data_IF_605305763689
#
_entry.id   IF_605305763689
#
_cell.length_a   1.000
_cell.length_b   1.000
_cell.length_c   1.000
_cell.angle_alpha   90.00
_cell.angle_beta   90.00
_cell.angle_gamma   90.00
#
_symmetry.space_group_name_H-M   'P 1'
#
loop_
_entity.id
_entity.type
_entity.pdbx_description
1 polymer ?
#
# COMPACT_ATOMS: atom_id res chain seq x y z
N UNK A 1 10.01 -17.24 10.03
CA UNK A 1 10.30 -18.43 9.24
C UNK A 1 8.42 -19.26 8.75
N UNK A 2 9.04 -19.75 7.73
CA UNK A 2 7.44 -20.26 7.34
C UNK A 2 7.37 -21.48 7.69
N UNK A 3 5.91 -21.84 7.67
CA UNK A 3 5.66 -23.01 7.98
C UNK A 3 6.26 -24.00 6.96
N UNK A 4 6.84 -24.97 7.62
CA UNK A 4 7.64 -26.33 6.68
C UNK A 4 6.66 -26.79 6.15
N UNK A 5 5.47 -27.75 6.59
CA UNK A 5 4.34 -28.19 5.63
C UNK A 5 4.09 -27.74 4.66
N UNK A 6 3.74 -26.11 5.20
CA UNK A 6 3.60 -25.36 3.53
C UNK A 6 5.03 -25.12 2.83
N UNK A 7 6.22 -25.29 3.32
CA UNK A 7 7.22 -25.19 2.27
C UNK A 7 7.03 -26.14 1.74
N UNK A 8 7.18 -27.46 2.17
CA UNK A 8 6.99 -28.48 1.52
C UNK A 8 6.19 -28.73 0.49
N UNK A 9 4.66 -28.37 0.62
CA UNK A 9 3.88 -28.41 -0.25
C UNK A 9 4.14 -26.89 -1.49
N UNK A 10 4.69 -26.19 -1.58
CA UNK A 10 5.48 -25.45 -2.62
C UNK A 10 6.83 -26.36 -3.02
N UNK A 11 7.28 -27.25 -2.49
CA UNK A 11 8.41 -27.44 -3.14
C UNK A 11 8.74 -28.01 -4.71
N UNK A 12 6.95 -28.42 -4.92
CA UNK A 12 7.18 -29.85 -6.39
C UNK A 12 6.46 -28.09 -7.17
N UNK A 13 6.67 -26.80 -6.56
CA UNK A 13 6.36 -25.74 -8.29
C UNK A 13 5.36 -25.34 -7.46
N UNK A 14 5.52 -23.41 -7.75
CA UNK A 14 5.04 -22.62 -7.28
C UNK A 14 3.13 -22.28 -7.67
N UNK A 15 2.42 -22.14 -6.55
CA UNK A 15 1.23 -22.28 -6.68
C UNK A 15 0.46 -21.21 -6.11
N UNK A 16 -0.22 -20.63 -6.46
CA UNK A 16 -1.10 -19.78 -5.42
C UNK A 16 -1.39 -19.97 -3.85
N UNK A 17 -0.75 -19.24 -3.21
CA UNK A 17 -0.52 -19.57 -1.66
C UNK A 17 -1.43 -19.21 -0.68
N UNK A 18 -2.58 -18.95 -1.15
CA UNK A 18 -4.10 -18.39 -0.21
C UNK A 18 -5.60 -18.18 -1.72
N UNK A 19 -6.48 -18.84 -0.97
CA UNK A 19 -7.80 -18.21 -1.88
C UNK A 19 -7.85 -16.38 -1.47
N UNK A 20 -8.21 -16.05 -2.98
CA UNK A 20 -8.72 -14.45 -2.87
C UNK A 20 -8.94 -13.98 -3.92
N UNK A 21 -9.78 -12.41 -3.50
CA UNK A 21 -10.19 -11.70 -5.04
C UNK A 21 -9.31 -10.63 -4.24
N UNK A 22 -8.85 -9.85 -5.70
CA UNK A 22 -7.48 -9.26 -5.92
C UNK A 22 -7.72 -7.71 -6.58
N UNK A 23 -8.02 -6.43 -6.21
CA UNK A 23 -8.03 -5.63 -7.36
C UNK A 23 -6.97 -4.94 -7.53
N UNK A 24 -7.00 -4.34 -8.73
CA UNK A 24 -6.17 -3.19 -9.38
C UNK A 24 -7.12 -2.33 -9.78
N UNK A 25 -6.97 -0.77 -9.17
CA UNK A 25 -7.34 0.48 -9.27
C UNK A 25 -6.58 1.53 -9.89
N UNK A 26 -7.02 2.20 -11.25
CA UNK A 26 -6.28 3.41 -11.84
C UNK A 26 -6.08 4.47 -10.59
N UNK A 27 -4.63 5.38 -10.51
CA UNK A 27 -4.70 5.76 -9.20
C UNK A 27 -5.13 7.74 -9.69
N UNK A 28 -6.10 7.72 -9.45
CA UNK A 28 -6.57 9.40 -9.09
C UNK A 28 -5.23 10.67 -9.32
N UNK A 29 -5.74 11.50 -9.81
CA UNK A 29 -5.10 12.73 -9.49
C UNK A 29 -5.08 12.91 -8.27
N UNK A 30 -6.01 13.23 -7.55
CA UNK A 30 -6.26 13.31 -6.33
C UNK A 30 -5.30 12.59 -5.14
N UNK A 31 -5.43 11.28 -5.46
CA UNK A 31 -4.32 10.33 -4.54
C UNK A 31 -3.37 10.66 -4.63
N UNK A 32 -2.54 10.80 -6.04
CA UNK A 32 -0.91 11.34 -6.53
C UNK A 32 -0.81 12.60 -5.77
N UNK A 33 -1.44 13.90 -5.92
CA UNK A 33 -1.35 14.92 -5.10
C UNK A 33 -1.53 14.78 -3.23
N UNK A 34 -2.38 13.77 -2.78
CA UNK A 34 -2.35 13.55 -1.49
C UNK A 34 -1.05 13.32 -0.76
N UNK A 35 -0.77 11.77 -2.09
CA UNK A 35 0.73 11.11 -1.44
C UNK A 35 1.51 11.84 -2.01
N UNK A 36 2.23 13.03 -3.23
CA UNK A 36 3.70 13.95 -2.73
C UNK A 36 3.24 14.86 -1.74
N UNK A 37 2.04 15.18 -1.32
CA UNK A 37 1.79 15.94 -0.05
C UNK A 37 2.05 15.62 1.51
N UNK A 38 1.70 14.32 1.11
CA UNK A 38 2.00 13.30 2.52
C UNK A 38 3.86 13.20 2.20
N UNK A 39 4.15 12.71 1.21
CA UNK A 39 5.93 12.80 1.13
C UNK A 39 6.77 13.96 1.27
N UNK A 40 6.37 15.05 1.32
CA UNK A 40 6.78 16.45 1.35
C UNK A 40 6.65 16.44 2.64
N UNK A 41 5.55 16.52 3.49
CA UNK A 41 5.60 16.79 4.71
C UNK A 41 6.08 15.70 5.43
N UNK A 42 6.33 14.61 5.27
CA UNK A 42 6.77 13.67 6.39
C UNK A 42 8.50 13.83 6.04
N UNK A 43 9.01 13.96 5.05
CA UNK A 43 10.53 14.32 5.10
C UNK A 43 10.90 15.91 5.70
N UNK A 44 9.64 16.54 5.79
CA UNK A 44 10.19 17.90 6.69
C UNK A 44 10.53 17.69 8.20
N UNK A 45 8.65 16.83 8.59
CA UNK A 45 8.46 16.37 10.09
C UNK A 45 8.26 15.00 9.97
N UNK A 46 8.94 13.68 10.16
CA UNK A 46 9.12 12.69 10.32
C UNK A 46 8.65 11.90 11.19
N UNK A 47 7.58 12.67 11.69
CA UNK A 47 5.92 12.08 12.72
C UNK A 47 5.04 12.08 12.07
N UNK A 48 3.86 11.32 13.64
CA UNK A 48 3.20 11.36 12.96
C UNK A 48 1.72 12.50 12.01
N UNK A 49 1.75 11.45 11.28
CA UNK A 49 0.56 12.85 10.14
C UNK A 49 -0.34 11.88 9.57
N UNK A 50 -1.87 12.64 9.27
CA UNK A 50 -2.89 11.81 8.91
C UNK A 50 -3.18 13.31 7.67
N UNK A 51 -3.78 12.80 6.47
CA UNK A 51 -4.03 14.01 5.30
C UNK A 51 -5.24 13.72 5.07
N UNK A 52 -6.02 14.48 4.63
CA UNK A 52 -7.48 14.36 3.89
C UNK A 52 -7.56 15.65 2.88
N UNK A 53 -7.84 14.94 1.35
CA UNK A 53 -8.10 15.79 0.26
C UNK A 53 -9.06 15.78 -0.19
N UNK A 54 -10.24 16.37 -0.52
CA UNK A 54 -11.64 16.24 -1.19
C UNK A 54 -11.37 17.81 -2.30
N UNK A 55 -11.30 17.49 -3.22
CA UNK A 55 -11.05 18.54 -4.47
C UNK A 55 -10.09 19.44 -3.99
N UNK A 56 -10.71 21.05 -3.58
CA UNK A 56 -9.76 21.97 -2.85
C UNK A 56 -9.64 21.96 -1.57
N UNK A 57 -10.95 21.23 -0.70
CA UNK A 57 -10.50 21.58 0.91
C UNK A 57 -9.37 20.41 1.48
N UNK A 58 -8.40 20.40 2.16
CA UNK A 58 -7.04 19.54 2.46
C UNK A 58 -6.98 20.06 3.53
N UNK A 59 -7.20 18.98 4.50
CA UNK A 59 -6.85 19.10 6.32
C UNK A 59 -5.15 18.59 6.17
N UNK A 60 -4.41 18.57 7.42
CA UNK A 60 -3.40 18.34 7.33
C UNK A 60 -3.23 18.15 8.91
N UNK A 61 -3.09 17.08 9.44
CA UNK A 61 -2.75 16.54 10.92
C UNK A 61 -1.50 16.15 11.08
N UNK A 62 -1.01 16.94 11.86
CA UNK A 62 0.96 16.82 11.56
C UNK A 62 1.08 17.27 12.94
N UNK A 63 1.60 15.90 13.92
CA UNK A 63 2.32 16.19 15.12
C UNK A 63 3.76 16.66 15.38
N UNK A 64 4.00 17.51 16.27
CA UNK A 64 5.20 18.04 16.57
C UNK A 64 6.01 18.82 15.27
N UNK A 65 4.98 19.73 15.06
CA UNK A 65 4.82 20.75 13.41
C UNK A 65 4.24 21.96 13.95
N UNK A 66 4.07 23.20 13.67
CA UNK A 66 3.35 24.56 13.88
C UNK A 66 2.72 24.63 12.86
N UNK A 67 1.65 25.36 13.01
CA UNK A 67 1.08 25.89 11.81
C UNK A 67 1.18 26.27 11.07
N UNK A 68 2.06 27.58 11.25
CA UNK A 68 3.03 27.94 9.75
C UNK A 68 4.03 27.41 9.16
N UNK A 69 4.43 26.41 9.80
CA UNK A 69 5.55 25.26 9.16
C UNK A 69 4.39 24.81 7.87
N UNK A 70 3.13 24.01 8.73
CA UNK A 70 2.79 23.40 7.85
C UNK A 70 1.87 23.64 6.70
N UNK A 71 1.64 25.59 6.41
CA UNK A 71 1.00 26.68 5.56
C UNK A 71 1.92 26.65 4.35
N UNK A 72 3.01 25.86 4.64
CA UNK A 72 4.05 26.60 3.87
C UNK A 72 4.03 25.33 2.28
N UNK A 73 3.43 23.84 2.79
CA UNK A 73 3.20 22.67 2.14
C UNK A 73 1.87 23.15 1.29
N UNK A 74 0.44 24.07 1.88
CA UNK A 74 -0.81 24.38 1.28
C UNK A 74 -0.91 25.38 1.91
N UNK A 75 -1.02 26.30 1.59
CA UNK A 75 -1.10 27.90 2.37
C UNK A 75 -3.03 27.72 3.14
N UNK A 76 -3.97 26.99 2.18
CA UNK A 76 -5.40 27.12 2.57
C UNK A 76 -5.69 26.24 3.52
N UNK A 77 -4.84 24.88 3.84
CA UNK A 77 -5.21 24.12 4.90
C UNK A 77 -5.77 24.19 6.00
N UNK A 78 -6.77 23.28 6.54
CA UNK A 78 -7.17 23.20 7.61
C UNK A 78 -6.31 22.33 8.16
N UNK A 79 -4.93 23.22 9.29
CA UNK A 79 -4.29 22.46 9.77
C UNK A 79 -4.65 22.04 11.47
N UNK A 80 -4.48 20.77 11.58
CA UNK A 80 -4.38 20.11 12.88
C UNK A 80 -5.73 20.90 13.78
N UNK A 81 -7.29 20.95 13.19
CA UNK A 81 -8.12 21.20 13.84
C UNK A 81 -8.75 20.85 15.06
N UNK A 82 -8.25 20.10 16.14
CA UNK A 82 -8.19 19.94 17.20
C UNK A 82 -7.04 20.51 18.41
N UNK A 83 -5.93 21.45 17.45
CA UNK A 83 -5.29 21.78 18.36
C UNK A 83 -3.64 21.17 18.10
N UNK A 84 -2.83 21.49 18.42
CA UNK A 84 -1.59 20.78 18.31
C UNK A 84 -1.34 19.21 18.87
N UNK A 85 -0.39 18.64 18.82
CA UNK A 85 -0.71 17.51 19.43
C UNK A 85 0.86 16.91 19.16
N UNK A 86 1.24 15.22 19.77
CA UNK A 86 2.73 14.84 19.83
C UNK A 86 2.76 13.19 19.45
N UNK A 87 1.58 12.88 19.31
CA UNK A 87 1.24 11.46 19.17
C UNK A 87 2.07 10.13 20.11
N UNK A 88 1.83 9.09 19.14
CA UNK A 88 3.17 8.13 20.00
C UNK A 88 1.92 6.67 19.97
N UNK A 89 2.30 5.27 20.36
CA UNK A 89 1.81 4.18 20.41
C UNK A 89 0.69 4.44 21.56
N UNK A 90 1.34 5.36 22.67
CA UNK A 90 0.56 5.03 24.08
C UNK A 90 -1.12 6.06 23.76
N UNK A 91 -1.04 6.85 22.75
CA UNK A 91 -2.30 7.30 22.36
C UNK A 91 -3.13 6.86 21.30
N UNK A 92 -2.26 6.17 20.73
CA UNK A 92 -3.47 4.99 19.47
C UNK A 92 -1.89 3.97 19.16
N UNK A 93 -2.73 3.12 19.38
CA UNK A 93 -1.71 1.46 19.41
C UNK A 93 -2.03 1.35 17.66
N UNK A 94 -0.24 0.32 17.16
CA UNK A 94 -0.37 0.37 15.67
C UNK A 94 -0.75 -1.00 15.84
N UNK A 95 -1.13 -1.72 14.50
CA UNK A 95 -1.10 -2.67 14.08
C UNK A 95 -0.38 -3.18 12.62
N UNK A 96 -0.71 -4.38 12.26
CA UNK A 96 -0.19 -4.48 11.08
C UNK A 96 -0.92 -4.47 9.76
N UNK A 97 -1.04 -3.80 8.49
CA UNK A 97 -2.28 -3.94 7.51
C UNK A 97 -3.36 -3.40 7.95
N UNK A 98 -3.18 -2.29 8.93
CA UNK A 98 -4.75 -1.32 9.30
C UNK A 98 -4.69 -0.02 8.70
N UNK A 99 -3.83 -0.11 7.67
CA UNK A 99 -3.67 1.31 6.08
C UNK A 99 -4.02 0.61 5.38
N UNK A 100 -4.45 -0.27 5.23
CA UNK A 100 -4.67 -0.60 3.17
C UNK A 100 -5.06 0.63 2.18
N UNK A 101 -6.06 0.91 2.86
CA UNK A 101 -6.79 2.21 2.23
C UNK A 101 -5.40 3.77 1.72
N UNK A 102 -4.73 3.44 2.53
CA UNK A 102 -3.48 4.52 2.29
C UNK A 102 -2.16 4.06 1.32
N UNK A 103 -1.93 2.05 2.05
CA UNK A 103 -0.96 1.23 0.92
C UNK A 103 -1.53 1.13 -0.38
N UNK A 104 -2.85 1.08 -0.85
CA UNK A 104 -3.36 0.31 -1.98
C UNK A 104 -4.56 1.48 -2.95
N UNK A 105 -4.80 2.56 -2.01
CA UNK A 105 -6.42 3.11 -2.57
C UNK A 105 -7.34 2.64 -2.83
N UNK A 106 -8.20 2.81 -4.21
CA UNK A 106 -9.12 2.22 -4.20
C UNK A 106 -8.93 0.73 -4.51
N UNK A 107 -7.74 -0.01 -4.50
CA UNK A 107 -7.32 -1.49 -5.10
C UNK A 107 -7.43 -2.67 -3.47
N UNK A 108 -8.31 -1.91 -2.78
CA UNK A 108 -8.39 -2.90 -1.06
C UNK A 108 -9.79 -3.84 -1.56
N UNK A 109 -9.24 -5.13 -0.77
CA UNK A 109 -10.29 -6.18 -1.37
C UNK A 109 -10.19 -6.67 -0.10
N UNK A 110 -9.10 -6.66 0.85
CA UNK A 110 -9.13 -6.74 2.52
C UNK A 110 -7.98 -7.58 2.56
N UNK A 111 -7.08 -8.80 2.58
CA UNK A 111 -5.93 -9.09 2.58
C UNK A 111 -4.49 -7.96 2.29
N UNK A 112 -4.33 -7.77 3.15
CA UNK A 112 -2.59 -6.71 3.80
C UNK A 112 -1.03 -7.07 3.07
N UNK A 113 -0.58 -6.13 2.68
CA UNK A 113 0.76 -6.13 1.71
C UNK A 113 1.52 -6.24 2.66
N UNK A 114 1.83 -5.76 4.04
CA UNK A 114 3.13 -6.18 5.19
C UNK A 114 2.93 -7.78 5.71
N UNK A 115 4.29 -8.04 6.13
CA UNK A 115 4.88 -9.00 6.78
C UNK A 115 4.05 -10.64 6.08
N UNK A 116 4.06 -10.54 4.80
CA UNK A 116 3.73 -11.97 3.89
C UNK A 116 5.19 -11.74 3.05
N UNK A 117 5.58 -12.96 2.75
CA UNK A 117 6.39 -13.22 1.49
C UNK A 117 5.77 -13.08 -0.03
N UNK A 118 6.70 -12.64 -0.94
CA UNK A 118 5.50 -12.91 -2.40
C UNK A 118 5.35 -14.34 -2.76
N UNK A 119 4.81 -15.21 -2.13
CA UNK A 119 3.58 -16.90 -2.67
C UNK A 119 2.60 -16.31 -2.20
N UNK A 120 2.61 -15.59 -1.21
CA UNK A 120 1.16 -15.42 -1.09
C UNK A 120 0.42 -14.23 -1.73
N UNK A 121 -0.51 -14.61 -2.55
CA UNK A 121 -1.53 -13.86 -3.41
C UNK A 121 -2.02 -12.50 -2.84
N UNK A 122 -2.01 -12.48 -1.90
CA UNK A 122 -2.15 -11.07 -1.09
C UNK A 122 -1.17 -9.98 -1.35
N UNK A 123 -0.01 -10.42 -1.68
CA UNK A 123 0.82 -9.27 -2.03
C UNK A 123 1.17 -9.29 -3.61
N UNK A 124 1.73 -10.83 -4.09
CA UNK A 124 2.26 -11.04 -5.44
C UNK A 124 1.00 -10.41 -6.83
N UNK A 125 -0.48 -11.33 -6.56
CA UNK A 125 -1.80 -11.05 -7.38
C UNK A 125 -2.18 -9.04 -7.11
N UNK A 126 -2.12 -8.96 -5.97
CA UNK A 126 -2.25 -7.49 -5.61
C UNK A 126 -1.49 -6.39 -6.17
N UNK A 127 0.42 -6.29 -6.52
CA UNK A 127 0.86 -6.05 -7.09
C UNK A 127 0.63 -6.07 -8.29
N UNK A 128 0.75 -7.31 -8.90
CA UNK A 128 0.55 -7.48 -10.72
C UNK A 128 -1.04 -6.95 -10.67
N UNK A 129 -2.19 -7.01 -10.20
CA UNK A 129 -3.29 -6.12 -10.67
C UNK A 129 -3.27 -5.04 -10.77
N UNK A 130 -2.83 -4.25 -9.76
CA UNK A 130 -2.52 -2.61 -9.40
C UNK A 130 -1.69 -2.29 -11.00
N UNK A 131 -0.25 -2.88 -11.47
CA UNK A 131 0.30 -2.48 -12.66
C UNK A 131 -0.62 -2.53 -13.15
N UNK A 132 -1.20 -3.82 -13.94
CA UNK A 132 -2.05 -4.17 -15.06
C UNK A 132 -3.26 -2.72 -15.20
N UNK A 133 -3.46 -2.68 -13.60
CA UNK A 133 -4.73 -1.47 -13.94
C UNK A 133 -3.82 -0.28 -14.19
N UNK A 134 -2.92 0.30 -13.85
CA UNK A 134 -1.96 1.80 -14.19
C UNK A 134 -1.27 1.25 -16.06
N UNK A 135 -1.65 0.12 -16.41
CA UNK A 135 -0.93 0.39 -17.62
C UNK A 135 -2.12 0.17 -18.76
N UNK A 136 -3.47 -0.45 -18.10
CA UNK A 136 -4.48 -0.51 -18.98
C UNK A 136 -5.39 1.09 -19.00
N UNK A 137 -5.00 1.99 -17.75
CA UNK A 137 -6.37 2.70 -17.19
C UNK A 137 -7.46 2.22 -17.08
N UNK A 138 -7.61 0.92 -16.32
CA UNK A 138 -8.87 0.61 -16.35
C UNK A 138 -8.93 -0.42 -15.24
N UNK A 139 -10.21 -0.64 -14.28
CA UNK A 139 -9.84 -1.76 -13.03
C UNK A 139 -10.02 -2.68 -13.46
N UNK A 140 -8.88 -3.60 -12.88
CA UNK A 140 -9.01 -5.14 -12.73
C UNK A 140 -9.26 -5.47 -11.87
N UNK A 141 -9.88 -6.94 -11.70
CA UNK A 141 -10.49 -7.71 -11.02
C UNK A 141 -9.94 -9.46 -10.91
N UNK A 142 -9.42 -9.97 -10.38
CA UNK A 142 -8.29 -11.21 -10.17
C UNK A 142 -8.56 -11.99 -8.91
N UNK A 143 -9.33 -13.34 -9.38
CA UNK A 143 -9.28 -13.94 -7.81
C UNK A 143 -8.83 -15.47 -8.32
N UNK A 144 -7.77 -16.20 -7.18
CA UNK A 144 -7.70 -16.56 -7.11
C UNK A 144 -7.68 -18.23 -6.28
N UNK A 145 -7.80 -19.37 -6.43
CA UNK A 145 -7.70 -20.71 -5.34
C UNK A 145 -5.82 -20.94 -4.92
N UNK A 146 -6.19 -21.08 -3.65
CA UNK A 146 -5.02 -22.34 -2.93
C UNK A 146 -4.46 -23.27 -3.22
N UNK A 147 -3.21 -23.41 -4.06
CA UNK A 147 -3.13 -24.22 -5.40
C UNK A 147 -3.15 -24.10 -6.93
N UNK A 148 -3.87 -23.05 -7.22
CA UNK A 148 -4.03 -22.72 -8.03
C UNK A 148 -2.29 -22.20 -9.44
N UNK A 149 -1.99 -23.21 -10.18
CA UNK A 149 -0.91 -23.02 -10.92
C UNK A 149 -1.37 -21.90 -12.14
N UNK A 150 -1.78 -21.03 -12.14
CA UNK A 150 -2.05 -20.01 -13.10
C UNK A 150 -3.11 -19.33 -12.28
N UNK A 151 -2.71 -18.00 -12.64
CA UNK A 151 -4.17 -17.24 -12.57
C UNK A 151 -4.12 -15.58 -13.65
N UNK A 152 -4.95 -15.19 -13.48
CA UNK A 152 -5.44 -14.26 -14.79
C UNK A 152 -4.80 -14.82 -16.20
N UNK A 153 -4.80 -16.05 -16.20
CA UNK A 153 -4.23 -16.78 -17.68
C UNK A 153 -2.67 -16.37 -18.11
N UNK A 154 -1.96 -16.71 -16.65
CA UNK A 154 -0.12 -16.76 -16.34
C UNK A 154 -0.29 -17.82 -15.14
N UNK A 155 0.89 -18.14 -15.44
CA UNK A 155 1.53 -19.08 -14.62
C UNK A 155 1.94 -17.83 -13.17
N UNK A 156 1.91 -18.83 -12.12
CA UNK A 156 1.62 -18.63 -10.84
C UNK A 156 3.16 -17.53 -10.53
N UNK A 157 4.19 -18.50 -10.85
CA UNK A 157 5.72 -18.08 -10.84
C UNK A 157 5.72 -16.73 -11.77
N UNK A 158 5.33 -16.28 -13.01
CA UNK A 158 5.72 -15.01 -13.57
C UNK A 158 5.21 -13.75 -12.48
N UNK A 159 4.06 -13.97 -11.70
CA UNK A 159 3.12 -12.76 -11.24
C UNK A 159 4.11 -12.48 -9.82
N UNK A 160 5.20 -13.83 -9.39
CA UNK A 160 5.25 -13.61 -8.38
C UNK A 160 6.75 -12.89 -8.57
N UNK A 161 7.57 -13.43 -9.54
CA UNK A 161 8.61 -12.88 -9.97
C UNK A 161 8.42 -11.11 -10.44
N UNK A 162 7.63 -11.12 -10.89
CA UNK A 162 6.80 -9.52 -11.39
C UNK A 162 7.24 -8.95 -10.33
N UNK A 163 6.17 -9.69 -9.22
CA UNK A 163 6.21 -8.91 -8.08
C UNK A 163 7.58 -8.98 -7.18
N UNK A 164 8.11 -9.56 -7.30
CA UNK A 164 9.52 -9.60 -7.17
C UNK A 164 10.84 -8.74 -7.51
N UNK A 165 10.66 -8.59 -8.99
CA UNK A 165 11.15 -7.44 -9.14
C UNK A 165 10.59 -5.95 -9.33
N UNK A 166 9.74 -5.68 -9.12
CA UNK A 166 9.01 -4.52 -8.61
C UNK A 166 9.47 -4.21 -6.71
N UNK A 167 9.51 -5.39 -6.06
CA UNK A 167 9.77 -5.21 -4.68
C UNK A 167 11.40 -4.75 -4.49
N UNK A 168 11.81 -5.20 -5.64
CA UNK A 168 13.62 -5.39 -5.20
C UNK A 168 13.97 -3.66 -6.02
N UNK A 169 12.91 -3.40 -6.63
CA UNK A 169 13.61 -2.19 -7.83
C UNK A 169 13.56 -1.06 -6.98
N UNK A 170 11.93 -1.14 -5.71
CA UNK A 170 12.23 -0.04 -4.96
C UNK A 170 12.81 0.04 -3.51
N UNK A 171 13.88 -0.93 -3.48
CA UNK A 171 14.61 -1.36 -1.99
C UNK A 171 14.39 -2.21 -1.49
N UNK A 172 13.38 -2.95 -1.62
CA UNK A 172 12.85 -4.29 -0.91
C UNK A 172 11.94 -4.08 0.08
N UNK A 173 11.18 -4.96 1.15
CA UNK A 173 9.95 -4.33 1.56
C UNK A 173 9.74 -3.50 2.45
N UNK A 174 10.96 -3.27 3.12
CA UNK A 174 11.31 -1.85 4.05
C UNK A 174 10.71 -0.69 3.33
N UNK A 175 11.63 -0.48 1.85
CA UNK A 175 10.63 0.49 1.52
C UNK A 175 9.14 0.36 1.10
N UNK A 176 8.75 -0.77 0.70
CA UNK A 176 7.64 -0.85 0.10
C UNK A 176 6.59 -0.62 1.28
N UNK A 177 6.76 -1.22 2.49
CA UNK A 177 6.13 -0.71 3.80
C UNK A 177 6.01 0.82 4.11
N UNK A 178 6.70 1.74 3.86
CA UNK A 178 7.09 3.15 4.07
C UNK A 178 5.28 3.62 2.90
N UNK A 179 5.08 3.02 1.54
CA UNK A 179 4.61 4.06 0.82
C UNK A 179 3.26 3.42 0.40
N UNK A 180 3.58 2.05 0.58
CA UNK A 180 2.55 0.65 -0.17
C UNK A 180 2.77 1.37 -1.80
N UNK A 181 1.69 0.83 -2.60
CA UNK A 181 1.78 0.58 -4.27
C UNK A 181 1.61 2.04 -4.93
N UNK A 182 0.70 3.11 -3.58
CA UNK A 182 0.71 4.72 -4.34
C UNK A 182 2.11 5.08 -4.26
N UNK A 183 2.71 5.62 -5.37
CA UNK A 183 4.38 6.19 -4.91
C UNK A 183 4.70 7.29 -5.95
#
# INVERSE_FOLDING_TARGET
DQDCHLSENQASGFRCGDNGIFRGMPVTDEQKRLTELARLIYKAHPTDGKYIMDANRVIICQSNASNEQLQQFWSTAEINPLGPWTGGPDVDTGAVNRKLGSDMGDSVTGGGLHGKDLSKADVSVNIYAWFKAQRTGLPVEISCAIGDETVDGKPYLEIVEFARDYINSIGGFEHFAEWGLIR
#
